data_IF_574116227072
#
_entry.id   IF_574116227072
#
_cell.length_a   1.000
_cell.length_b   1.000
_cell.length_c   1.000
_cell.angle_alpha   90.00
_cell.angle_beta   90.00
_cell.angle_gamma   90.00
#
_symmetry.space_group_name_H-M   'P 1'
#
loop_
_entity.id
_entity.type
_entity.pdbx_description
1 polymer ?
#
# COMPACT_ATOMS: atom_id res chain seq x y z
N UNK A 1 18.02 -10.38 4.16
CA UNK A 1 16.39 -9.99 5.20
C UNK A 1 15.14 -9.98 4.35
N UNK A 2 14.25 -10.74 4.62
CA UNK A 2 13.35 -10.90 4.00
C UNK A 2 11.78 -10.55 4.17
N UNK A 3 11.34 -9.48 3.94
CA UNK A 3 10.51 -8.75 4.69
C UNK A 3 9.22 -9.07 3.27
N UNK A 4 7.81 -9.72 3.96
CA UNK A 4 6.66 -9.91 2.78
C UNK A 4 5.84 -8.55 2.55
N UNK A 5 6.30 -8.37 1.75
CA UNK A 5 5.13 -7.34 1.05
C UNK A 5 3.82 -7.90 0.51
N UNK A 6 2.28 -7.40 1.02
CA UNK A 6 1.43 -8.17 0.48
C UNK A 6 0.43 -6.32 -0.17
N UNK A 7 -0.11 -6.50 -1.19
CA UNK A 7 -1.12 -5.66 -1.73
C UNK A 7 -2.20 -6.13 -2.16
N UNK A 8 -3.01 -5.98 -1.17
CA UNK A 8 -4.59 -5.92 -1.41
C UNK A 8 -4.86 -5.38 -2.25
N UNK A 9 -5.24 -5.99 -3.94
CA UNK A 9 -5.72 -4.53 -4.60
C UNK A 9 -7.18 -4.72 -5.24
N UNK A 10 -8.21 -4.02 -4.57
CA UNK A 10 -9.65 -3.80 -4.88
C UNK A 10 -9.64 -3.49 -6.51
N UNK A 11 -10.49 -4.05 -7.09
CA UNK A 11 -10.62 -3.68 -9.36
C UNK A 11 -11.34 -2.51 -9.13
N UNK A 12 -10.59 -1.17 -9.73
CA UNK A 12 -11.30 0.03 -9.56
C UNK A 12 -11.28 0.51 -8.37
N UNK A 13 -10.06 0.82 -8.23
CA UNK A 13 -10.04 1.53 -7.05
C UNK A 13 -8.17 2.44 -6.86
N UNK A 14 -8.30 3.21 -5.89
CA UNK A 14 -6.77 3.46 -5.52
C UNK A 14 -6.19 2.38 -5.17
N UNK A 15 -6.22 1.41 -5.04
CA UNK A 15 -5.23 0.15 -4.87
C UNK A 15 -4.05 0.21 -5.52
N UNK A 16 -4.66 0.28 -7.73
CA UNK A 16 -3.93 0.66 -8.57
C UNK A 16 -2.34 1.35 -8.48
N UNK A 17 -2.32 2.34 -7.35
CA UNK A 17 -1.45 3.28 -7.15
C UNK A 17 -0.16 2.89 -6.52
N UNK A 18 -0.47 1.99 -5.45
CA UNK A 18 0.50 1.11 -4.40
C UNK A 18 1.12 -0.16 -5.53
N UNK A 19 0.47 -1.08 -6.56
CA UNK A 19 1.15 -1.70 -7.53
C UNK A 19 1.95 -1.03 -8.29
N UNK A 20 1.75 0.34 -9.09
CA UNK A 20 2.29 1.21 -9.87
C UNK A 20 3.67 1.56 -8.79
N UNK A 21 3.60 1.94 -7.57
CA UNK A 21 3.97 2.41 -6.69
C UNK A 21 5.75 1.39 -6.66
N UNK A 22 5.06 0.03 -6.34
CA UNK A 22 5.70 -1.26 -6.08
C UNK A 22 6.63 -1.95 -7.31
N UNK A 23 5.77 -1.61 -8.41
CA UNK A 23 6.51 -1.69 -9.45
C UNK A 23 8.40 -1.14 -10.03
N UNK A 24 7.26 0.55 -9.95
CA UNK A 24 8.35 1.54 -10.30
C UNK A 24 9.73 1.07 -9.36
N UNK A 25 9.24 0.86 -8.15
CA UNK A 25 10.61 1.04 -7.00
C UNK A 25 11.32 -0.62 -7.05
N UNK A 26 10.79 -1.92 -8.00
CA UNK A 26 10.91 -3.07 -8.33
C UNK A 26 11.16 -3.81 -6.60
N UNK A 27 9.76 -3.25 -6.33
CA UNK A 27 9.79 -4.11 -4.87
C UNK A 27 9.39 -5.46 -5.24
N UNK A 28 9.69 -6.40 -4.27
CA UNK A 28 8.74 -7.64 -4.70
C UNK A 28 7.65 -7.91 -3.71
N UNK A 29 6.73 -8.22 -4.51
CA UNK A 29 5.12 -8.20 -3.37
C UNK A 29 4.23 -9.43 -3.76
N UNK A 30 3.33 -9.65 -2.98
CA UNK A 30 2.40 -10.66 -2.90
C UNK A 30 1.32 -9.97 -3.36
N UNK A 31 0.87 -9.79 -4.77
CA UNK A 31 -0.89 -9.37 -5.01
C UNK A 31 -1.65 -10.39 -5.02
N UNK A 32 -2.51 -9.68 -4.28
CA UNK A 32 -3.89 -10.40 -3.98
C UNK A 32 -4.90 -9.58 -4.38
N UNK A 33 -5.65 -9.99 -5.77
CA UNK A 33 -6.55 -9.15 -6.26
C UNK A 33 -8.21 -9.82 -6.02
N UNK A 34 -9.40 -8.55 -5.91
CA UNK A 34 -10.51 -8.25 -4.97
C UNK A 34 -11.28 -7.62 -6.31
N UNK A 35 -12.35 -8.62 -6.96
CA UNK A 35 -12.93 -7.56 -7.54
C UNK A 35 -14.32 -7.65 -6.79
N UNK A 36 -15.18 -6.33 -7.22
CA UNK A 36 -16.25 -5.80 -6.78
C UNK A 36 -17.43 -6.23 -7.30
N UNK A 37 -18.03 -6.54 -6.28
CA UNK A 37 -19.57 -6.94 -6.74
C UNK A 37 -20.32 -6.76 -7.92
N UNK A 38 -20.85 -7.24 -8.64
CA UNK A 38 -20.81 -6.80 -10.20
C UNK A 38 -21.94 -5.86 -10.10
N UNK A 39 -23.20 -6.11 -9.33
CA UNK A 39 -24.11 -5.25 -9.62
C UNK A 39 -24.28 -3.97 -8.42
N UNK A 40 -23.54 -3.49 -7.40
CA UNK A 40 -23.40 -2.48 -6.44
C UNK A 40 -22.36 -2.22 -6.49
N UNK A 41 -20.68 -2.64 -7.21
CA UNK A 41 -19.78 -1.83 -6.97
C UNK A 41 -19.03 -1.93 -6.00
N UNK A 42 -19.62 -2.18 -4.79
CA UNK A 42 -18.96 -2.51 -3.84
C UNK A 42 -18.31 -3.42 -3.29
N UNK A 43 -16.86 -2.95 -2.48
CA UNK A 43 -16.08 -3.88 -1.79
C UNK A 43 -16.76 -5.17 -1.73
N UNK A 44 -16.24 -6.87 -1.76
CA UNK A 44 -16.92 -7.98 -1.10
C UNK A 44 -16.37 -7.79 -0.09
N UNK A 45 -16.83 -8.57 0.97
CA UNK A 45 -16.87 -8.44 2.76
C UNK A 45 -15.50 -9.13 2.86
N UNK A 46 -14.78 -9.84 2.33
CA UNK A 46 -13.31 -10.17 2.65
C UNK A 46 -12.33 -9.36 2.28
N UNK A 47 -12.90 -8.25 1.18
CA UNK A 47 -11.60 -7.06 1.22
C UNK A 47 -11.90 -6.60 2.43
N UNK A 48 -13.57 -5.77 3.04
CA UNK A 48 -14.00 -5.29 3.78
C UNK A 48 -13.41 -5.33 5.49
N UNK A 49 -13.14 -7.02 5.26
CA UNK A 49 -12.37 -7.17 6.81
C UNK A 49 -11.08 -6.79 6.72
N UNK A 50 -10.16 -6.44 6.30
CA UNK A 50 -8.93 -5.88 5.89
C UNK A 50 -8.50 -4.75 6.91
N UNK A 51 -9.76 -4.01 6.50
CA UNK A 51 -9.41 -2.86 7.29
C UNK A 51 -10.66 -1.99 8.19
N UNK A 52 -10.86 -1.36 8.83
CA UNK A 52 -12.61 -1.07 9.50
C UNK A 52 -12.38 0.21 8.81
N UNK A 53 -11.52 1.04 7.84
CA UNK A 53 -11.82 1.82 7.30
C UNK A 53 -12.63 1.27 5.85
N UNK A 54 -12.72 0.22 5.67
CA UNK A 54 -13.25 -0.74 4.60
C UNK A 54 -13.22 -0.34 2.94
N UNK A 55 -12.33 0.30 2.82
CA UNK A 55 -12.29 1.13 1.26
C UNK A 55 -10.14 0.45 0.76
N UNK A 56 -10.05 0.53 -0.32
CA UNK A 56 -8.94 0.58 -0.60
C UNK A 56 -7.98 1.77 -0.88
N UNK A 57 -6.99 1.44 -0.66
CA UNK A 57 -5.88 0.49 -0.51
C UNK A 57 -5.74 -0.13 1.01
N UNK A 58 -5.18 -1.59 1.10
CA UNK A 58 -4.65 -2.22 2.28
C UNK A 58 -3.22 -2.96 1.74
N UNK A 59 -1.98 -2.68 2.61
CA UNK A 59 -1.01 -3.51 2.42
C UNK A 59 -0.49 -4.22 3.72
N UNK A 60 -0.34 -5.48 3.69
CA UNK A 60 0.62 -6.05 4.42
C UNK A 60 1.81 -6.15 4.65
N UNK A 61 2.77 -5.96 5.30
CA UNK A 61 4.12 -6.40 5.50
C UNK A 61 4.34 -7.15 7.07
N UNK A 62 4.96 -8.44 6.59
CA UNK A 62 5.74 -9.10 7.70
C UNK A 62 7.48 -8.91 7.58
N UNK A 63 7.61 -8.21 8.41
CA UNK A 63 9.24 -8.25 8.79
C UNK A 63 9.63 -9.83 10.04
N UNK A 64 10.05 -10.61 8.89
CA UNK A 64 10.68 -12.05 9.49
C UNK A 64 11.75 -11.88 10.59
N UNK A 65 12.55 -10.65 10.41
CA UNK A 65 13.93 -10.23 10.99
C UNK A 65 13.63 -9.29 12.07
N UNK A 66 12.25 -9.00 12.44
CA UNK A 66 12.27 -8.35 14.35
C UNK A 66 12.02 -9.36 15.09
N UNK A 67 12.60 -9.15 16.02
CA UNK A 67 12.65 -9.89 17.19
C UNK A 67 10.90 -10.48 17.53
N UNK A 68 10.19 -9.67 17.03
CA UNK A 68 8.36 -9.84 17.25
C UNK A 68 7.50 -10.46 16.29
N UNK A 69 8.33 -10.61 15.17
CA UNK A 69 8.25 -10.64 13.97
C UNK A 69 6.47 -10.09 13.84
N UNK A 70 7.17 -8.82 13.77
CA UNK A 70 5.51 -7.80 13.12
C UNK A 70 5.11 -7.64 11.96
N UNK A 71 3.88 -7.96 12.35
CA UNK A 71 2.98 -8.27 11.42
C UNK A 71 2.00 -7.31 11.39
N UNK A 72 2.37 -5.92 10.56
CA UNK A 72 1.23 -4.85 10.10
C UNK A 72 0.43 -5.01 8.88
N UNK A 73 -0.60 -4.35 9.08
CA UNK A 73 -1.52 -3.90 8.04
C UNK A 73 -1.90 -2.65 8.12
N UNK A 74 -1.92 -1.67 7.15
CA UNK A 74 -1.79 -0.27 6.70
C UNK A 74 -3.04 -0.37 5.96
N UNK A 75 -4.22 0.30 6.18
CA UNK A 75 -4.92 1.29 5.10
C UNK A 75 -4.14 3.04 5.39
N UNK A 76 -5.22 3.59 4.30
CA UNK A 76 -4.40 4.75 3.88
C UNK A 76 -3.56 5.13 2.82
N UNK A 77 -4.23 5.76 1.71
CA UNK A 77 -3.10 5.38 0.60
C UNK A 77 -1.53 6.20 1.30
N UNK A 78 -1.93 7.16 1.68
CA UNK A 78 -0.60 7.56 2.33
C UNK A 78 0.57 7.39 3.30
N UNK A 79 -0.29 6.72 4.25
CA UNK A 79 0.56 5.37 5.06
C UNK A 79 0.99 4.58 4.06
N UNK A 80 0.41 3.98 3.28
CA UNK A 80 0.95 2.61 2.43
C UNK A 80 1.85 2.88 1.52
N UNK A 81 1.72 4.10 0.98
CA UNK A 81 3.07 4.86 0.50
C UNK A 81 4.50 5.21 1.18
N UNK A 82 4.01 5.76 2.33
CA UNK A 82 5.07 6.30 3.25
C UNK A 82 5.68 5.00 3.96
N UNK A 83 5.18 3.83 4.52
CA UNK A 83 5.49 2.60 4.37
C UNK A 83 6.56 2.07 3.45
N UNK A 84 5.87 1.76 2.15
CA UNK A 84 6.47 1.32 1.31
C UNK A 84 8.16 2.26 0.74
N UNK A 85 7.96 3.24 0.82
CA UNK A 85 8.77 4.13 0.15
C UNK A 85 9.86 4.27 1.07
N UNK A 86 9.62 4.40 2.20
CA UNK A 86 10.73 4.17 3.50
C UNK A 86 11.27 3.05 4.02
N UNK A 87 10.31 1.81 3.88
CA UNK A 87 10.72 0.32 4.47
C UNK A 87 11.58 -0.47 3.58
N UNK A 88 10.98 -0.18 2.06
CA UNK A 88 11.24 -1.40 1.35
C UNK A 88 11.98 -0.13 0.20
N UNK A 89 11.49 0.81 -0.19
CA UNK A 89 12.28 1.79 -1.30
C UNK A 89 13.56 2.47 -0.72
N UNK A 90 13.67 2.40 0.08
CA UNK A 90 15.42 3.06 0.40
C UNK A 90 14.38 4.60 0.81
N UNK A 91 13.77 5.43 0.94
CA UNK A 91 13.14 6.76 0.74
C UNK A 91 13.33 7.12 -0.52
N UNK A 92 13.38 6.74 -1.83
CA UNK A 92 13.16 6.99 -2.98
C UNK A 92 11.35 7.58 -3.19
N UNK A 93 11.51 7.97 -4.13
CA UNK A 93 9.66 8.77 -4.64
C UNK A 93 9.39 9.41 -3.22
N UNK A 94 9.76 10.30 -2.34
CA UNK A 94 9.48 10.70 -1.17
C UNK A 94 10.06 12.41 -1.12
N UNK A 95 9.27 13.11 -1.80
CA UNK A 95 10.19 14.48 -1.19
C UNK A 95 10.53 14.94 0.12
N UNK A 96 11.62 15.67 0.01
CA UNK A 96 12.20 15.89 1.50
C UNK A 96 11.02 17.42 1.88
N UNK A 97 10.88 17.82 3.17
CA UNK A 97 9.84 19.29 3.27
C UNK A 97 10.58 20.04 3.17
N UNK A 98 11.51 20.22 2.22
CA UNK A 98 12.20 21.30 2.56
C UNK A 98 12.78 21.64 1.04
N UNK A 99 12.35 20.78 0.14
CA UNK A 99 12.54 20.86 -1.28
C UNK A 99 11.40 21.64 -2.09
N UNK A 100 12.01 22.41 -2.75
CA UNK A 100 11.05 23.76 -3.82
C UNK A 100 10.28 23.22 -4.09
N UNK A 101 9.53 22.44 -4.22
CA UNK A 101 8.67 21.96 -5.20
C UNK A 101 7.37 21.12 -4.07
N UNK A 102 7.75 20.93 -2.86
CA UNK A 102 6.84 19.85 -2.05
C UNK A 102 5.90 19.79 -2.18
N UNK A 103 5.06 21.59 -1.83
CA UNK A 103 3.85 21.83 -1.83
C UNK A 103 3.15 21.22 -2.86
N UNK A 104 3.74 21.90 -4.22
CA UNK A 104 3.23 21.25 -5.23
C UNK A 104 2.80 19.89 -5.25
N UNK A 105 4.24 19.21 -4.94
CA UNK A 105 4.15 17.76 -5.09
C UNK A 105 3.10 16.73 -3.99
N UNK A 106 2.78 17.38 -2.75
CA UNK A 106 1.82 16.59 -1.90
C UNK A 106 0.46 17.11 -2.39
N UNK A 107 0.11 18.20 -3.02
CA UNK A 107 -1.12 18.40 -3.41
C UNK A 107 -1.98 17.76 -4.38
N UNK A 108 -0.91 16.74 -5.09
CA UNK A 108 -1.73 15.46 -6.40
C UNK A 108 -1.01 14.25 -5.20
#
# INVERSE_FOLDING_TARGET
MSSTLVVHHLRVSQSESIVWLCEELGIDYKLVCHDRDQQTLLAPDAYKELSPLKTAPVIEDVDTYTPNHDHIRLAESQACIEWICRKHGQGRLLNKPWDSNWKEWLFW
#
